data_IF_898375493109
#
_entry.id   IF_898375493109
#
_cell.length_a   1.000
_cell.length_b   1.000
_cell.length_c   1.000
_cell.angle_alpha   90.00
_cell.angle_beta   90.00
_cell.angle_gamma   90.00
#
_symmetry.space_group_name_H-M   'P 1'
#
loop_
_entity.id
_entity.type
_entity.pdbx_description
1 polymer ?
#
# COMPACT_ATOMS: atom_id res chain seq x y z
N UNK A 1 5.85 -16.07 2.51
CA UNK A 1 5.06 -14.80 3.83
C UNK A 1 6.08 -13.59 3.94
N UNK A 2 6.71 -13.77 3.45
CA UNK A 2 8.27 -12.48 4.05
C UNK A 2 7.77 -11.44 3.10
N UNK A 3 7.26 -11.93 2.08
CA UNK A 3 7.40 -10.55 0.91
C UNK A 3 5.89 -9.69 1.06
N UNK A 4 4.80 -10.68 1.59
CA UNK A 4 3.02 -10.50 1.71
C UNK A 4 3.54 -9.19 3.03
N UNK A 5 4.07 -9.75 4.04
CA UNK A 5 4.30 -8.67 5.85
C UNK A 5 4.94 -7.15 5.19
N UNK A 6 6.02 -7.22 4.33
CA UNK A 6 6.96 -6.41 4.25
C UNK A 6 5.94 -5.40 3.39
N UNK A 7 4.95 -5.84 1.97
CA UNK A 7 4.56 -4.98 1.28
C UNK A 7 3.39 -3.94 2.28
N UNK A 8 3.09 -4.93 3.34
CA UNK A 8 1.41 -4.80 4.72
C UNK A 8 2.33 -3.12 5.20
N UNK A 9 3.54 -3.72 5.64
CA UNK A 9 4.23 -2.44 6.67
C UNK A 9 4.21 -1.09 5.18
N UNK A 10 5.22 -1.67 3.89
CA UNK A 10 4.68 -0.23 3.22
C UNK A 10 3.59 0.07 3.45
N UNK A 11 2.50 -0.41 2.94
CA UNK A 11 1.10 0.20 2.56
C UNK A 11 0.56 0.78 3.96
N UNK A 12 1.16 0.38 4.90
CA UNK A 12 0.36 1.58 5.68
C UNK A 12 1.66 2.21 6.05
N UNK A 13 2.89 2.60 5.87
CA UNK A 13 3.74 4.20 5.75
C UNK A 13 3.34 4.92 4.49
N UNK A 14 2.97 4.57 3.52
CA UNK A 14 2.31 4.95 1.61
C UNK A 14 0.94 5.99 2.50
N UNK A 15 0.16 4.91 3.44
CA UNK A 15 -1.44 5.54 3.73
C UNK A 15 -1.00 6.57 4.79
N UNK A 16 -0.16 6.78 5.77
CA UNK A 16 0.39 7.41 6.83
C UNK A 16 0.45 9.10 5.68
N UNK A 17 1.32 9.09 4.70
CA UNK A 17 2.02 9.74 3.63
C UNK A 17 0.73 10.46 3.27
N UNK A 18 -0.20 9.83 2.68
CA UNK A 18 -1.39 10.56 1.70
C UNK A 18 -2.31 10.93 2.71
N UNK A 19 -2.49 10.91 3.77
CA UNK A 19 -3.08 11.68 5.02
C UNK A 19 -2.16 13.15 5.50
N UNK A 20 -0.57 12.62 5.17
CA UNK A 20 0.17 13.87 5.61
C UNK A 20 -0.32 15.17 4.41
N UNK A 21 -0.07 14.77 3.08
CA UNK A 21 -0.11 15.46 1.76
C UNK A 21 -1.43 16.11 1.56
N UNK A 22 -2.63 15.36 2.03
CA UNK A 22 -4.05 15.39 2.13
C UNK A 22 -4.04 17.04 2.87
N UNK A 23 -3.06 17.18 4.26
CA UNK A 23 -3.03 18.54 4.91
C UNK A 23 -2.35 20.04 4.37
N UNK A 24 -1.63 19.05 3.53
CA UNK A 24 -0.39 19.85 2.53
C UNK A 24 -1.66 20.65 1.43
N UNK A 25 -2.69 20.69 1.39
CA UNK A 25 -3.17 20.90 0.02
C UNK A 25 -2.77 20.48 -1.49
N UNK A 26 -1.24 19.97 -1.24
CA UNK A 26 -0.65 19.75 -2.40
C UNK A 26 -1.50 18.62 -2.98
N UNK A 27 -2.56 18.55 -4.08
CA UNK A 27 -3.19 17.75 -4.75
C UNK A 27 -1.99 16.33 -5.65
N UNK A 28 -1.21 17.47 -6.40
CA UNK A 28 0.07 16.32 -7.40
C UNK A 28 0.69 15.46 -6.09
N UNK A 29 0.84 15.35 -4.91
CA UNK A 29 1.38 14.86 -3.49
C UNK A 29 0.61 13.64 -3.86
N UNK A 30 -0.68 14.06 -3.44
CA UNK A 30 -1.95 12.90 -2.69
C UNK A 30 -2.27 11.93 -3.81
N UNK A 31 -2.35 12.69 -4.95
CA UNK A 31 -2.78 11.44 -6.03
C UNK A 31 -1.10 10.74 -6.39
N UNK A 32 0.32 11.59 -6.07
CA UNK A 32 1.25 10.19 -6.71
C UNK A 32 1.33 9.04 -4.81
N UNK A 33 1.24 9.70 -3.72
CA UNK A 33 0.49 8.86 -2.40
C UNK A 33 -0.10 8.01 -2.60
N UNK A 34 -1.27 8.90 -3.05
CA UNK A 34 -2.49 7.80 -3.23
C UNK A 34 -2.39 6.48 -4.74
N UNK A 35 -1.96 6.90 -5.47
CA UNK A 35 -1.25 5.63 -6.48
C UNK A 35 -0.20 4.76 -5.76
N UNK A 36 0.48 5.98 -5.43
CA UNK A 36 1.43 4.08 -4.47
C UNK A 36 0.54 3.01 -3.07
N UNK A 37 -0.11 4.04 -2.52
CA UNK A 37 -0.97 2.74 -1.49
C UNK A 37 -1.72 2.02 -2.35
N UNK A 38 -2.33 2.67 -3.54
CA UNK A 38 -3.31 2.04 -4.61
C UNK A 38 -2.69 0.55 -4.90
N UNK A 39 -1.49 0.66 -5.23
CA UNK A 39 -0.48 -0.36 -6.00
C UNK A 39 0.23 -1.13 -4.91
N UNK A 40 0.53 -0.37 -3.88
CA UNK A 40 1.52 -1.37 -3.26
C UNK A 40 0.37 -2.49 -2.18
N UNK A 41 -0.51 -1.74 -2.03
CA UNK A 41 -1.94 -2.00 -1.19
C UNK A 41 -2.77 -3.33 -1.98
N UNK A 42 -2.60 -3.16 -3.32
CA UNK A 42 -3.24 -3.94 -4.34
C UNK A 42 -2.09 -5.36 -4.33
N UNK A 43 -1.00 -4.96 -4.38
CA UNK A 43 0.12 -5.97 -4.45
C UNK A 43 0.19 -6.89 -3.55
N UNK A 44 -0.46 -6.56 -1.99
CA UNK A 44 -0.08 -6.71 -0.34
C UNK A 44 -1.33 -7.95 -0.64
N UNK A 45 -2.44 -7.43 -1.02
CA UNK A 45 -3.75 -8.13 -1.07
C UNK A 45 -3.76 -9.44 -1.95
N UNK A 46 -3.04 -9.23 -2.90
CA UNK A 46 -2.54 -10.37 -3.93
C UNK A 46 -1.45 -11.14 -3.47
N UNK A 47 -0.29 -10.78 -2.86
CA UNK A 47 0.91 -11.69 -2.10
C UNK A 47 -0.20 -12.72 -1.32
N UNK A 48 -0.77 -11.92 -0.39
CA UNK A 48 -1.53 -13.13 1.16
C UNK A 48 -2.95 -13.74 0.74
N UNK A 49 -3.35 -13.08 -0.89
CA UNK A 49 -4.23 -13.78 -1.46
C UNK A 49 -3.41 -15.57 -1.87
N UNK A 50 -2.13 -15.06 -2.63
CA UNK A 50 -1.33 -16.06 -3.62
C UNK A 50 -1.00 -17.27 -2.15
N UNK A 51 -0.97 -16.77 -0.94
CA UNK A 51 -0.28 -17.32 0.14
C UNK A 51 -1.14 -17.89 0.56
N UNK A 52 -2.33 -17.59 0.18
CA UNK A 52 -3.64 -18.64 1.25
C UNK A 52 -4.22 -18.88 0.67
N UNK A 53 -4.06 -19.14 -1.19
CA UNK A 53 -4.61 -20.00 -2.03
C UNK A 53 -3.59 -20.91 -2.56
N UNK A 54 -2.02 -20.83 -2.58
CA UNK A 54 -1.03 -21.97 -2.79
C UNK A 54 -1.14 -22.20 -1.99
N UNK A 55 -1.52 -22.47 -0.82
CA UNK A 55 -1.49 -23.73 0.40
C UNK A 55 -2.63 -24.62 0.73
N UNK A 56 -3.62 -24.20 -0.11
CA UNK A 56 -4.87 -24.77 -0.06
C UNK A 56 -4.69 -26.18 -1.67
#
# INVERSE_FOLDING_TARGET
>A
MVLGIMLLVVTIICAIAVFRELKDRNFLGVCFAGLSVLVFGWFSVMTIYSELFSNA
#
